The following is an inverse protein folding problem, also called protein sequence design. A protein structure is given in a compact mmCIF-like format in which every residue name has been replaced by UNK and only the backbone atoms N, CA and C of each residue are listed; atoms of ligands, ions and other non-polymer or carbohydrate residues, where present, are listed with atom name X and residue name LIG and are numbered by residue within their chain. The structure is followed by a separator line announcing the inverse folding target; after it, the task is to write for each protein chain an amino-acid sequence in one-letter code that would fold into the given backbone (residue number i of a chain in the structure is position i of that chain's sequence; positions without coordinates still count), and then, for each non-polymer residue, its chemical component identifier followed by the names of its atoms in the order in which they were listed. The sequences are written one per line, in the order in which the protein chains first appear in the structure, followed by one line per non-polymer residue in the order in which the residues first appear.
data_IF_801501824496
#
_entry.id   IF_801501824496
#
_cell.length_a   1.000
_cell.length_b   1.000
_cell.length_c   1.000
_cell.angle_alpha   90.00
_cell.angle_beta   90.00
_cell.angle_gamma   90.00
#
_symmetry.space_group_name_H-M   'P 1'
#
loop_
_entity.id
_entity.type
_entity.pdbx_description
1 polymer ?
#
# COMPACT_ATOMS: atom_id res chain seq x y z
N UNK A 1 24.83 -0.38 11.99
CA UNK A 1 23.91 -1.29 12.70
C UNK A 1 22.75 -0.71 13.13
N UNK A 2 21.39 -1.52 12.77
CA UNK A 2 20.05 -1.53 13.15
C UNK A 2 20.22 -1.15 14.91
N UNK A 3 19.51 0.20 15.64
CA UNK A 3 19.73 0.50 17.26
C UNK A 3 18.30 -0.75 17.30
N UNK A 4 18.93 -1.29 18.58
CA UNK A 4 18.02 -2.23 19.11
C UNK A 4 16.79 -1.63 19.68
N UNK A 5 15.68 -1.29 19.14
CA UNK A 5 14.38 -1.12 19.60
C UNK A 5 13.67 -1.54 20.83
N UNK A 6 13.86 -1.67 21.73
CA UNK A 6 12.99 -2.52 22.78
C UNK A 6 11.40 -2.21 22.36
N UNK A 7 10.42 -2.51 22.12
CA UNK A 7 8.72 -2.56 22.41
C UNK A 7 8.92 -1.75 23.56
N UNK A 8 8.12 -0.86 23.88
CA UNK A 8 7.40 0.01 24.64
C UNK A 8 6.05 -0.63 25.17
N UNK A 9 6.05 -0.66 26.51
CA UNK A 9 4.42 -1.37 26.81
C UNK A 9 3.08 -0.89 25.93
N UNK A 10 3.34 0.51 25.87
CA UNK A 10 2.14 0.71 25.30
C UNK A 10 1.90 0.22 23.60
N UNK A 11 2.85 0.07 23.04
CA UNK A 11 2.69 -0.54 21.56
C UNK A 11 2.40 -1.63 21.57
N UNK A 12 3.11 -2.54 22.77
CA UNK A 12 2.53 -4.01 23.20
C UNK A 12 1.00 -4.15 23.58
N UNK A 13 0.37 -3.08 23.83
CA UNK A 13 -0.81 -3.27 24.52
C UNK A 13 -1.75 -2.75 23.23
N UNK A 14 -1.00 -1.95 22.39
CA UNK A 14 -2.14 -1.42 20.81
C UNK A 14 -1.75 -2.16 19.78
N UNK A 15 -0.34 -3.65 19.59
CA UNK A 15 -0.57 -4.62 18.96
C UNK A 15 -1.55 -5.62 19.59
N UNK A 16 -1.94 -6.13 20.45
CA UNK A 16 -2.46 -7.01 21.41
C UNK A 16 -3.83 -6.22 21.04
N UNK A 17 -4.53 -5.17 20.89
CA UNK A 17 -5.94 -4.84 20.62
C UNK A 17 -6.15 -4.75 18.76
N UNK A 18 -4.97 -4.27 18.14
CA UNK A 18 -5.08 -4.69 16.65
C UNK A 18 -5.58 -6.34 16.80
N UNK A 19 -4.67 -7.22 17.00
CA UNK A 19 -4.70 -8.66 16.68
C UNK A 19 -6.35 -9.01 17.38
N UNK A 20 -6.82 -8.32 18.85
CA UNK A 20 -7.97 -8.75 19.26
C UNK A 20 -9.06 -8.36 17.89
N UNK A 21 -8.83 -6.96 17.28
CA UNK A 21 -9.79 -6.69 16.08
C UNK A 21 -9.98 -7.81 15.27
N UNK A 22 -8.47 -7.99 14.59
CA UNK A 22 -8.72 -9.17 13.69
C UNK A 22 -9.64 -10.71 14.12
N UNK A 23 -9.26 -10.80 14.99
CA UNK A 23 -9.91 -11.97 15.60
C UNK A 23 -11.34 -11.91 15.46
N UNK A 24 -12.12 -10.67 15.80
CA UNK A 24 -13.39 -10.50 16.05
C UNK A 24 -13.86 -10.05 14.71
N UNK A 25 -12.98 -10.38 13.55
CA UNK A 25 -13.41 -9.73 12.24
C UNK A 25 -13.91 -8.35 12.55
N UNK A 26 -13.65 -7.32 13.34
CA UNK A 26 -14.02 -5.89 13.48
C UNK A 26 -12.91 -4.84 12.05
N UNK A 27 -13.69 -3.90 11.95
CA UNK A 27 -13.03 -2.83 11.09
C UNK A 27 -11.95 -2.27 11.64
N UNK A 28 -10.45 -2.01 10.74
CA UNK A 28 -9.20 -1.92 11.19
C UNK A 28 -8.99 -0.59 10.17
N UNK A 29 -8.37 -0.09 10.82
CA UNK A 29 -7.09 0.92 10.06
C UNK A 29 -5.97 0.66 9.24
N UNK A 30 -5.81 1.23 8.23
CA UNK A 30 -4.72 1.00 6.77
C UNK A 30 -3.74 1.30 8.17
N UNK A 31 -3.34 2.55 8.76
CA UNK A 31 -2.28 2.65 9.73
C UNK A 31 -2.33 0.91 10.99
N UNK A 32 -3.38 0.77 11.49
CA UNK A 32 -3.00 -0.72 12.25
C UNK A 32 -2.77 -1.53 11.60
N UNK A 33 -3.24 -1.85 10.10
CA UNK A 33 -2.59 -2.90 9.08
C UNK A 33 -0.83 -2.67 8.71
N UNK A 34 -0.52 -2.08 8.68
CA UNK A 34 0.70 -1.40 8.66
C UNK A 34 1.14 -1.84 9.99
N UNK A 35 0.98 -1.35 11.14
CA UNK A 35 1.77 -1.48 12.24
C UNK A 35 1.67 -2.97 12.22
N UNK A 36 1.02 -4.05 12.67
CA UNK A 36 0.90 -5.13 13.00
C UNK A 36 1.84 -5.80 11.53
N UNK A 37 1.68 -5.83 10.27
CA UNK A 37 2.60 -6.56 9.37
C UNK A 37 4.01 -6.03 9.43
N UNK A 38 4.49 -5.08 9.37
CA UNK A 38 5.69 -4.75 9.42
C UNK A 38 6.44 -5.05 11.33
N UNK A 39 5.70 -4.98 12.04
CA UNK A 39 6.24 -5.96 13.39
C UNK A 39 6.74 -7.47 13.15
N UNK A 40 8.05 -6.98 13.61
CA UNK A 40 9.10 -7.62 13.66
C UNK A 40 9.89 -7.97 15.02
N UNK A 41 10.04 -9.33 15.57
CA UNK A 41 11.03 -9.32 16.90
C UNK A 41 12.22 -9.97 16.15
N UNK A 42 13.39 -9.51 16.40
CA UNK A 42 14.79 -10.08 16.18
C UNK A 42 14.83 -10.43 17.66
N UNK A 43 14.76 -12.05 17.47
CA UNK A 43 15.10 -13.43 18.64
C UNK A 43 16.65 -12.81 19.44
N UNK A 44 16.79 -12.12 19.99
CA UNK A 44 18.31 -11.74 20.48
C UNK A 44 18.39 -12.77 21.43
N UNK A 45 18.82 -13.32 21.68
CA UNK A 45 19.43 -14.29 22.41
C UNK A 45 20.53 -13.48 23.20
N UNK A 46 20.26 -12.91 24.98
CA UNK A 46 21.79 -11.89 25.25
C UNK A 46 23.49 -12.63 25.44
N UNK A 47 24.09 -11.82 25.14
CA UNK A 47 25.31 -12.32 25.02
C UNK A 47 25.81 -13.47 26.53
N UNK A 48 25.11 -12.76 27.50
CA UNK A 48 24.92 -13.48 28.65
C UNK A 48 24.67 -14.74 28.71
N UNK A 49 23.46 -14.64 28.42
CA UNK A 49 22.52 -16.35 28.08
C UNK A 49 23.65 -17.34 26.83
N UNK A 50 23.99 -16.72 26.53
CA UNK A 50 25.21 -17.78 25.19
C UNK A 50 26.70 -17.85 25.94
N UNK A 51 27.53 -16.81 26.79
CA UNK A 51 27.98 -17.45 27.69
C UNK A 51 27.55 -18.39 29.20
N UNK A 52 26.81 -17.94 29.42
CA UNK A 52 25.86 -19.04 30.84
C UNK A 52 25.89 -20.23 30.22
N UNK A 53 25.16 -20.64 28.83
CA UNK A 53 24.94 -21.75 28.45
C UNK A 53 25.87 -22.64 27.88
N UNK A 54 27.64 -22.02 27.54
CA UNK A 54 28.11 -22.66 27.39
C UNK A 54 29.06 -22.54 28.44
N UNK A 55 29.26 -22.62 29.89
CA UNK A 55 29.65 -23.28 31.26
C UNK A 55 28.82 -23.86 31.54
N UNK A 56 27.34 -23.30 31.57
CA UNK A 56 26.73 -24.07 33.04
C UNK A 56 26.85 -25.75 32.48
N UNK A 57 27.03 -26.59 31.17
CA UNK A 57 26.65 -27.70 31.00
C UNK A 57 28.17 -28.53 31.44
N UNK A 58 29.22 -27.78 30.82
CA UNK A 58 30.73 -28.25 31.34
C UNK A 58 30.91 -28.06 32.70
N UNK A 59 30.52 -27.24 33.96
CA UNK A 59 30.75 -26.91 35.09
C UNK A 59 29.57 -27.73 35.50
N UNK A 60 28.20 -28.23 35.37
CA UNK A 60 27.68 -29.33 36.08
C UNK A 60 28.30 -30.53 35.64
N UNK A 61 28.22 -31.22 34.49
CA UNK A 61 29.23 -32.67 34.29
C UNK A 61 30.35 -33.05 35.53
N UNK A 62 31.72 -31.57 35.32
CA UNK A 62 32.98 -31.71 36.10
C UNK A 62 32.43 -31.89 37.61
N UNK A 63 31.22 -31.65 38.07
CA UNK A 63 30.75 -31.17 39.59
C UNK A 63 30.06 -32.50 39.87
N UNK A 64 29.64 -33.22 38.83
CA UNK A 64 28.72 -34.52 38.89
C UNK A 64 29.72 -35.43 39.24
N UNK A 65 30.64 -35.62 37.79
CA UNK A 65 31.74 -36.44 37.80
C UNK A 65 32.58 -36.58 38.97
N UNK A 66 32.89 -35.30 39.75
CA UNK A 66 33.62 -35.29 40.75
C UNK A 66 32.90 -36.19 41.80
N UNK A 67 31.56 -35.46 42.08
CA UNK A 67 30.46 -36.29 43.23
C UNK A 67 30.80 -37.96 43.29
N UNK A 68 30.45 -38.34 41.97
CA UNK A 68 30.83 -39.38 41.39
C UNK A 68 32.45 -40.75 41.93
N UNK A 69 33.02 -39.71 41.43
CA UNK A 69 34.45 -40.13 41.62
C UNK A 69 35.14 -39.86 42.97
N UNK A 70 34.84 -39.35 43.81
CA UNK A 70 34.87 -39.02 45.00
C UNK A 70 33.90 -39.16 46.28
N UNK A 71 33.85 -39.92 46.28
CA UNK A 71 32.22 -40.03 47.46
C UNK A 71 32.70 -39.93 48.43
N UNK A 72 33.92 -40.23 48.97
CA UNK A 72 34.26 -39.71 50.29
C UNK A 72 35.05 -38.68 50.41
N UNK A 73 35.38 -37.71 49.89
CA UNK A 73 35.79 -36.57 49.96
C UNK A 73 34.54 -35.56 49.87
N UNK A 74 33.50 -35.83 49.57
CA UNK A 74 32.64 -35.20 49.33
C UNK A 74 31.41 -35.70 51.09
N UNK A 75 31.63 -36.94 51.36
CA UNK A 75 31.08 -37.34 53.16
C UNK A 75 31.76 -36.87 53.76
N UNK A 76 33.51 -36.56 53.83
CA UNK A 76 33.74 -35.82 54.68
C UNK A 76 33.77 -33.62 54.61
N UNK A 77 33.87 -34.04 53.76
CA UNK A 77 33.52 -32.31 53.10
C UNK A 77 32.33 -31.85 54.07
N UNK A 78 31.11 -32.53 54.21
CA UNK A 78 29.83 -32.78 54.63
C UNK A 78 30.10 -32.57 55.92
N UNK A 79 30.75 -33.48 56.65
CA UNK A 79 30.89 -33.69 58.24
C UNK A 79 31.78 -32.39 58.58
N UNK A 80 32.14 -31.28 57.71
CA UNK A 80 33.00 -30.29 58.24
C UNK A 80 32.27 -28.80 57.64
N UNK A 81 31.24 -29.03 56.99
CA UNK A 81 30.73 -28.24 56.79
C UNK A 81 29.83 -27.57 57.79
N UNK A 82 29.29 -26.05 58.32
CA UNK A 82 28.28 -25.49 59.00
C UNK A 82 26.72 -26.55 58.69
N UNK A 83 26.42 -26.37 60.10
CA UNK A 83 25.20 -26.82 59.99
C UNK A 83 23.97 -26.11 59.24
N UNK A 84 23.93 -24.73 58.87
CA UNK A 84 22.93 -24.50 58.20
C UNK A 84 23.00 -24.94 56.45
N UNK A 85 24.34 -26.01 56.18
CA UNK A 85 23.94 -26.37 54.47
C UNK A 85 23.82 -27.58 54.57
N UNK A 86 23.06 -27.71 55.66
CA UNK A 86 22.08 -29.39 55.89
C UNK A 86 20.50 -28.23 55.68
N UNK A 87 19.60 -29.03 54.50
CA UNK A 87 18.21 -28.74 54.21
C UNK A 87 17.44 -29.05 55.54
N UNK A 88 16.70 -28.57 56.09
CA UNK A 88 15.68 -29.10 57.02
C UNK A 88 14.81 -29.75 56.44
N UNK A 89 13.89 -31.28 57.32
CA UNK A 89 13.38 -32.07 56.29
C UNK A 89 12.15 -31.45 55.40
N UNK A 90 11.64 -30.89 55.77
CA UNK A 90 10.30 -29.52 55.14
C UNK A 90 10.86 -29.04 53.55
N UNK A 91 12.34 -28.29 54.34
CA UNK A 91 12.72 -27.73 53.04
C UNK A 91 13.35 -28.90 52.03
N UNK A 92 13.97 -30.03 52.38
CA UNK A 92 14.57 -31.16 51.71
C UNK A 92 13.05 -31.86 50.80
N UNK A 93 12.11 -31.92 51.78
CA UNK A 93 11.14 -32.78 50.57
C UNK A 93 10.18 -31.82 49.99
N UNK A 94 10.08 -30.38 50.08
CA UNK A 94 10.05 -29.33 48.79
C UNK A 94 11.11 -29.51 47.70
N UNK A 95 12.47 -29.48 47.61
CA UNK A 95 13.58 -29.38 46.88
C UNK A 95 13.84 -30.65 46.33
N UNK A 96 12.96 -31.97 46.91
CA UNK A 96 13.18 -33.45 46.20
C UNK A 96 11.80 -33.51 45.57
N UNK A 97 10.71 -32.96 46.05
CA UNK A 97 9.27 -32.89 45.12
C UNK A 97 10.10 -31.71 43.64
N UNK A 98 10.35 -30.69 43.90
CA UNK A 98 11.03 -30.03 42.80
C UNK A 98 11.64 -30.93 41.49
N UNK A 99 12.92 -31.84 42.13
CA UNK A 99 13.58 -32.50 41.48
C UNK A 99 12.72 -33.89 40.96
N UNK A 100 11.91 -34.63 41.69
CA UNK A 100 11.06 -35.10 40.94
C UNK A 100 10.05 -34.43 40.34
N UNK A 101 9.70 -33.61 39.95
CA UNK A 101 9.25 -32.93 38.51
C UNK A 101 10.14 -33.00 37.25
N UNK A 102 11.58 -32.73 37.58
CA UNK A 102 12.73 -32.75 36.79
C UNK A 102 13.50 -34.02 35.89
N UNK A 103 13.43 -34.94 37.42
CA UNK A 103 14.38 -35.93 37.11
C UNK A 103 14.49 -37.24 38.52
N UNK A 104 15.53 -37.35 39.23
CA UNK A 104 15.12 -38.48 40.12
C UNK A 104 15.39 -37.41 41.43
N UNK A 105 15.20 -37.45 42.53
CA UNK A 105 15.14 -37.01 43.74
C UNK A 105 16.46 -36.97 44.48
N UNK A 106 17.29 -36.60 44.99
CA UNK A 106 18.48 -36.60 45.32
C UNK A 106 18.62 -36.93 46.90
N UNK A 107 17.58 -36.84 47.31
CA UNK A 107 17.09 -37.26 48.85
C UNK A 107 18.34 -37.15 49.92
N UNK A 108 19.40 -36.60 49.58
CA UNK A 108 20.44 -36.15 50.54
C UNK A 108 20.65 -34.81 51.33
N UNK A 109 20.28 -34.87 52.59
CA UNK A 109 19.92 -33.52 52.86
C UNK A 109 21.02 -32.20 53.09
N UNK A 110 22.19 -32.42 52.56
CA UNK A 110 23.23 -31.11 52.63
C UNK A 110 22.93 -31.01 50.75
N UNK A 111 23.23 -29.41 50.70
CA UNK A 111 22.87 -28.57 49.62
C UNK A 111 24.23 -28.96 48.94
N UNK A 112 24.92 -29.30 49.04
CA UNK A 112 26.40 -29.59 47.95
C UNK A 112 25.53 -30.59 47.04
N UNK A 113 25.09 -31.88 47.57
CA UNK A 113 24.41 -33.03 46.32
C UNK A 113 23.51 -32.45 45.46
N UNK A 114 22.92 -31.04 45.68
CA UNK A 114 22.13 -30.37 45.28
C UNK A 114 22.83 -29.21 44.01
N UNK A 115 23.76 -29.10 44.44
CA UNK A 115 24.94 -28.06 43.75
C UNK A 115 24.95 -28.29 42.36
N UNK A 116 25.20 -29.92 41.71
CA UNK A 116 24.89 -30.45 40.38
C UNK A 116 23.60 -30.04 39.37
N UNK A 117 22.47 -30.39 40.51
CA UNK A 117 21.09 -29.93 39.83
C UNK A 117 21.10 -28.25 39.66
N UNK A 118 21.15 -27.65 40.81
CA UNK A 118 21.05 -26.28 40.50
C UNK A 118 21.89 -25.39 39.99
N UNK A 119 23.41 -25.94 39.27
CA UNK A 119 23.73 -25.74 38.06
C UNK A 119 23.21 -26.18 37.01
N UNK A 120 22.81 -27.45 36.35
CA UNK A 120 22.02 -27.58 35.50
C UNK A 120 20.85 -26.99 35.48
N UNK A 121 19.79 -26.56 35.91
CA UNK A 121 18.53 -26.34 36.31
C UNK A 121 18.54 -24.59 36.32
N UNK A 122 19.38 -24.01 37.03
CA UNK A 122 19.43 -22.51 37.13
C UNK A 122 20.13 -22.24 36.03
N UNK A 123 21.21 -22.26 35.73
CA UNK A 123 21.98 -22.12 34.60
C UNK A 123 22.14 -22.91 32.94
N UNK A 124 20.97 -23.94 32.87
CA UNK A 124 20.73 -25.03 31.52
C UNK A 124 19.30 -24.65 31.74
N UNK A 125 18.75 -24.29 30.18
CA UNK A 125 17.82 -24.35 29.37
C UNK A 125 16.44 -24.72 29.72
N UNK A 126 15.67 -24.94 31.00
CA UNK A 126 14.55 -25.44 31.66
C UNK A 126 13.75 -24.22 32.41
N UNK A 127 14.93 -23.56 33.41
CA UNK A 127 13.58 -22.43 34.48
C UNK A 127 13.74 -21.05 33.78
N UNK A 128 14.77 -20.34 34.22
CA UNK A 128 14.31 -18.84 33.51
C UNK A 128 14.00 -18.85 31.94
N UNK A 129 14.54 -19.10 31.07
CA UNK A 129 14.18 -18.95 30.06
C UNK A 129 12.75 -19.81 30.01
N UNK A 130 12.45 -20.81 29.99
CA UNK A 130 11.06 -21.60 29.85
C UNK A 130 10.19 -21.30 30.63
N UNK A 131 10.55 -20.17 31.74
CA UNK A 131 9.05 -19.02 32.77
C UNK A 131 8.95 -17.76 32.09
N UNK A 132 9.89 -17.31 31.52
CA UNK A 132 9.72 -16.21 30.60
C UNK A 132 9.26 -16.28 29.16
N UNK A 133 9.84 -17.63 29.04
CA UNK A 133 9.36 -17.73 27.46
C UNK A 133 7.76 -17.98 27.86
N UNK A 134 7.08 -19.37 28.33
CA UNK A 134 5.74 -19.35 29.07
C UNK A 134 5.01 -18.29 29.26
N UNK A 135 5.20 -17.30 29.60
CA UNK A 135 4.41 -16.10 30.19
C UNK A 135 4.87 -15.40 28.54
N UNK A 136 5.67 -15.49 27.98
CA UNK A 136 5.93 -14.39 26.51
C UNK A 136 4.45 -15.41 25.70
N UNK A 137 4.30 -17.17 25.31
CA UNK A 137 4.08 -18.06 24.88
C UNK A 137 2.75 -18.15 25.19
N UNK A 138 1.75 -17.75 26.07
CA UNK A 138 0.43 -17.41 26.38
C UNK A 138 -0.11 -16.12 26.20
N UNK A 139 0.53 -15.14 26.22
CA UNK A 139 -0.16 -13.65 26.46
C UNK A 139 0.14 -12.61 25.43
N UNK A 140 0.66 -12.72 24.61
CA UNK A 140 0.67 -11.89 23.62
C UNK A 140 1.03 -11.87 22.50
N UNK A 141 2.08 -12.13 22.39
CA UNK A 141 3.14 -12.28 21.09
C UNK A 141 1.98 -13.15 20.11
N UNK A 142 1.80 -14.84 20.46
CA UNK A 142 1.48 -15.61 19.59
C UNK A 142 -0.01 -15.11 18.83
N UNK A 143 -0.89 -14.21 19.91
CA UNK A 143 -2.01 -13.41 19.69
C UNK A 143 -1.73 -12.41 18.09
N UNK A 144 -0.79 -11.99 18.30
CA UNK A 144 -0.40 -10.82 17.46
C UNK A 144 0.09 -11.54 15.93
N UNK A 145 1.15 -12.58 16.04
CA UNK A 145 1.88 -13.59 15.31
C UNK A 145 0.49 -14.23 14.47
N UNK A 146 -0.43 -14.69 14.98
CA UNK A 146 -1.88 -15.17 14.59
C UNK A 146 -2.56 -14.39 13.88
N UNK A 147 -3.07 -13.22 14.10
CA UNK A 147 -3.34 -12.32 13.86
C UNK A 147 -2.81 -11.40 12.30
N UNK A 148 -1.69 -11.50 12.29
CA UNK A 148 -0.70 -11.23 11.38
C UNK A 148 -1.14 -11.76 10.29
N UNK A 149 -0.55 -13.20 10.82
CA UNK A 149 -0.64 -14.23 9.55
C UNK A 149 -2.45 -14.15 8.95
N UNK A 150 -3.54 -14.20 9.62
CA UNK A 150 -4.59 -14.01 9.19
C UNK A 150 -4.74 -12.80 8.49
N UNK A 151 -4.47 -11.50 8.42
CA UNK A 151 -4.15 -10.49 8.16
C UNK A 151 -3.85 -10.22 6.49
N UNK A 152 -2.28 -11.16 7.05
CA UNK A 152 -1.81 -11.05 5.13
C UNK A 152 -2.78 -12.04 4.19
N UNK A 153 -3.45 -12.90 5.32
CA UNK A 153 -3.64 -13.68 3.94
C UNK A 153 -5.75 -13.20 3.53
N UNK A 154 -5.74 -12.43 4.23
CA UNK A 154 -6.94 -11.07 3.96
C UNK A 154 -6.57 -10.18 3.33
N UNK A 155 -5.17 -9.60 3.39
CA UNK A 155 -4.79 -8.30 2.27
C UNK A 155 -4.90 -9.27 0.83
N UNK A 156 -4.07 -10.40 0.69
CA UNK A 156 -3.80 -11.17 0.01
C UNK A 156 -5.33 -11.50 -1.37
N UNK A 157 -6.49 -11.73 -0.70
CA UNK A 157 -7.72 -11.92 -0.86
C UNK A 157 -8.13 -10.58 -1.12
N UNK A 158 -7.58 -9.57 -0.73
CA UNK A 158 -8.45 -8.40 -1.02
C UNK A 158 -9.71 -8.16 -0.18
N UNK A 159 -10.01 -8.83 0.86
CA UNK A 159 -11.38 -8.70 1.83
C UNK A 159 -11.24 -8.18 3.23
N UNK A 160 -10.66 -7.76 3.53
CA UNK A 160 -10.23 -6.67 4.70
C UNK A 160 -11.40 -5.94 4.65
N UNK A 161 -11.94 -5.76 6.08
CA UNK A 161 -12.77 -4.70 6.20
C UNK A 161 -12.30 -3.61 6.91
N UNK A 162 -11.99 -2.15 6.61
CA UNK A 162 -11.60 -0.76 6.70
C UNK A 162 -12.78 -0.36 7.42
N UNK A 163 -11.79 0.95 8.33
CA UNK A 163 -12.26 1.63 9.15
C UNK A 163 -11.64 3.21 8.44
N UNK A 164 -11.87 3.54 7.45
CA UNK A 164 -11.05 5.02 7.20
C UNK A 164 -11.36 6.17 7.87
N UNK A 165 -10.90 7.44 7.40
CA UNK A 165 -11.16 8.44 7.97
C UNK A 165 -12.29 9.12 7.00
N UNK A 166 -12.98 10.11 7.94
CA UNK A 166 -14.07 10.77 6.56
C UNK A 166 -13.30 11.40 5.45
N UNK A 167 -13.74 11.47 4.58
CA UNK A 167 -13.98 12.07 3.50
C UNK A 167 -12.57 11.75 2.68
N UNK A 168 -11.86 10.29 3.12
CA UNK A 168 -11.17 9.64 2.20
C UNK A 168 -11.42 9.31 0.54
N UNK A 169 -10.38 9.12 -0.19
CA UNK A 169 -10.54 8.32 -1.93
C UNK A 169 -10.95 7.08 -1.72
N UNK A 170 -11.68 6.55 -2.69
CA UNK A 170 -11.92 5.37 -3.15
C UNK A 170 -11.65 5.19 -4.46
N UNK A 171 -10.56 5.46 -4.86
CA UNK A 171 -9.59 4.48 -6.36
C UNK A 171 -10.03 3.02 -7.31
N UNK A 172 -10.94 3.67 -8.33
CA UNK A 172 -11.35 2.59 -8.78
C UNK A 172 -10.48 2.12 -10.60
N UNK A 173 -9.36 1.42 -9.47
CA UNK A 173 -7.94 1.26 -10.24
C UNK A 173 -7.86 -0.26 -11.27
N UNK A 174 -7.84 -0.17 -12.41
CA UNK A 174 -7.40 -0.63 -13.76
C UNK A 174 -5.61 -1.09 -13.09
N UNK A 175 -5.33 -2.62 -14.16
CA UNK A 175 -3.96 -3.25 -13.81
C UNK A 175 -3.29 -1.93 -14.56
N UNK A 176 -2.11 -1.52 -14.21
CA UNK A 176 -1.19 -0.73 -14.88
C UNK A 176 -1.11 0.64 -14.30
N UNK A 177 -2.54 1.30 -13.54
CA UNK A 177 -2.95 2.76 -13.73
C UNK A 177 -2.04 3.86 -12.73
N UNK A 178 -1.14 4.24 -13.44
CA UNK A 178 -0.13 4.59 -12.87
C UNK A 178 -0.54 6.39 -12.28
N UNK A 179 -1.51 6.69 -12.75
CA UNK A 179 -2.29 8.11 -11.81
C UNK A 179 -2.37 7.33 -10.35
N UNK A 180 -3.36 6.62 -10.69
CA UNK A 180 -4.25 5.78 -9.27
C UNK A 180 -3.02 5.70 -8.18
N UNK A 181 -1.70 4.67 -8.55
CA UNK A 181 -0.64 4.64 -7.78
C UNK A 181 0.19 5.40 -7.93
N UNK A 182 0.11 6.54 -8.23
CA UNK A 182 0.82 7.72 -7.82
C UNK A 182 0.45 8.41 -6.67
N UNK A 183 -0.97 8.50 -7.11
CA UNK A 183 -2.18 9.49 -5.95
C UNK A 183 -2.26 8.48 -4.92
N UNK A 184 -1.70 7.20 -4.67
CA UNK A 184 -2.01 6.53 -3.55
C UNK A 184 -0.69 7.04 -2.85
N UNK A 185 0.59 6.61 -3.81
CA UNK A 185 1.53 6.90 -2.45
C UNK A 185 2.16 8.18 -2.24
N UNK A 186 1.19 9.22 -2.80
CA UNK A 186 1.35 10.69 -2.55
C UNK A 186 0.37 10.98 -1.27
N UNK A 187 0.15 10.16 -1.15
CA UNK A 187 -1.83 10.39 -0.44
C UNK A 187 -1.01 9.99 1.07
N UNK A 188 -2.01 9.97 2.23
CA UNK A 188 -1.70 9.79 3.61
C UNK A 188 -2.34 8.16 3.33
N UNK A 189 -1.94 7.56 4.11
CA UNK A 189 -2.51 5.74 4.35
C UNK A 189 -3.91 5.70 4.88
N UNK A 190 -4.35 6.42 5.76
CA UNK A 190 -5.73 6.31 6.17
C UNK A 190 -6.52 7.22 5.11
N UNK A 191 -6.21 8.26 4.32
CA UNK A 191 -6.76 8.73 3.55
C UNK A 191 -7.54 7.78 2.17
N UNK A 192 -6.75 7.03 1.51
CA UNK A 192 -7.03 6.48 0.70
C UNK A 192 -7.13 4.94 0.17
N UNK A 193 -8.06 4.13 -0.38
CA UNK A 193 -8.23 2.64 -1.07
C UNK A 193 -8.64 2.48 -1.97
N UNK A 194 -7.90 1.11 -2.43
CA UNK A 194 -7.66 1.14 -4.12
C UNK A 194 -8.59 -0.11 -4.15
N UNK A 195 -9.73 -0.31 -4.81
CA UNK A 195 -10.42 -1.20 -5.64
C UNK A 195 -9.93 -1.36 -6.97
N UNK A 196 -9.33 -2.73 -7.00
CA UNK A 196 -9.04 -3.68 -8.03
C UNK A 196 -9.19 -5.10 -8.29
N UNK A 197 -9.03 -5.54 -9.64
CA UNK A 197 -9.18 -7.29 -9.37
C UNK A 197 -7.53 -8.09 -9.26
N UNK A 198 -6.61 -7.39 -9.24
CA UNK A 198 -5.88 -8.16 -8.55
C UNK A 198 -4.89 -6.98 -7.57
N UNK A 199 -4.12 -7.83 -6.55
CA UNK A 199 -3.56 -7.60 -5.80
C UNK A 199 -2.41 -6.17 -6.09
N UNK A 200 -2.44 -4.88 -6.32
CA UNK A 200 -1.76 -3.90 -6.14
C UNK A 200 -0.38 -4.05 -5.69
N UNK A 201 0.68 -3.81 -6.43
CA UNK A 201 1.91 -3.79 -6.24
C UNK A 201 2.27 -2.68 -4.95
N UNK A 202 1.67 -1.58 -4.92
CA UNK A 202 2.37 -0.36 -4.24
C UNK A 202 1.80 -0.39 -2.82
N UNK A 203 0.64 -1.01 -2.78
CA UNK A 203 -0.29 -0.58 -1.46
C UNK A 203 -0.79 -1.97 -1.15
N UNK A 204 -0.42 -2.40 0.74
CA UNK A 204 -1.47 -3.23 0.98
C UNK A 204 -2.80 -2.83 1.55
N UNK A 205 -3.34 -1.76 1.17
CA UNK A 205 -4.67 -1.33 1.57
C UNK A 205 -5.75 -0.91 -0.19
N UNK A 206 -5.98 -2.62 0.01
CA UNK A 206 -6.76 -2.64 -1.08
C UNK A 206 -8.00 -3.76 -0.93
N UNK A 207 -9.16 -3.48 -1.64
CA UNK A 207 -10.04 -4.80 -1.57
C UNK A 207 -10.43 -5.17 -3.42
N UNK A 208 -10.94 -6.53 -3.27
CA UNK A 208 -10.90 -7.18 -3.92
C UNK A 208 -12.17 -6.48 -5.14
N UNK A 209 -12.04 -6.11 -6.54
CA UNK A 209 -13.30 -5.66 -6.99
C UNK A 209 -12.82 -6.26 -8.55
N UNK A 210 -13.91 -6.83 -9.33
CA UNK A 210 -13.61 -6.77 -10.71
C UNK A 210 -14.91 -6.06 -11.12
N UNK A 211 -14.29 -5.77 -12.08
CA UNK A 211 -15.30 -4.76 -12.90
C UNK A 211 -16.31 -5.59 -14.26
N UNK A 212 -15.90 -7.17 -14.17
CA UNK A 212 -16.65 -7.79 -14.63
C UNK A 212 -18.03 -8.63 -13.88
N UNK A 213 -17.75 -8.53 -12.59
CA UNK A 213 -18.89 -9.10 -11.96
C UNK A 213 -20.23 -8.24 -11.88
N UNK A 214 -20.54 -8.83 -11.02
CA UNK A 214 -21.99 -8.66 -10.75
C UNK A 214 -22.16 -7.59 -9.33
N UNK A 215 -23.46 -6.67 -9.73
CA UNK A 215 -23.66 -5.60 -8.15
C UNK A 215 -23.30 -5.61 -6.79
N UNK A 216 -23.69 -7.22 -6.46
CA UNK A 216 -23.23 -7.62 -5.44
C UNK A 216 -21.84 -7.78 -4.62
N UNK A 217 -20.62 -7.18 -6.13
CA UNK A 217 -19.83 -7.85 -5.88
C UNK A 217 -19.05 -6.12 -5.36
N UNK A 218 -19.43 -5.17 -6.29
CA UNK A 218 -19.02 -4.11 -5.83
C UNK A 218 -19.87 -3.75 -4.29
N UNK A 219 -21.34 -3.97 -4.03
CA UNK A 219 -21.53 -3.67 -3.26
C UNK A 219 -21.21 -4.22 -1.51
N UNK A 220 -20.23 -5.31 -1.70
CA UNK A 220 -19.58 -5.99 -0.93
C UNK A 220 -18.10 -4.71 -0.60
N UNK A 221 -17.77 -4.49 -1.82
CA UNK A 221 -16.31 -3.97 -1.87
C UNK A 221 -16.93 -2.67 -1.26
N UNK A 222 -17.55 -1.69 -1.92
CA UNK A 222 -17.74 -0.50 -1.00
C UNK A 222 -18.16 -0.85 0.71
N UNK A 223 -18.85 -1.18 0.93
CA UNK A 223 -19.13 -1.58 2.40
C UNK A 223 -17.62 -2.28 3.29
N UNK A 224 -16.80 -3.16 2.55
CA UNK A 224 -15.59 -2.99 3.03
C UNK A 224 -14.52 -1.76 2.72
N UNK A 225 -14.59 -1.14 1.77
CA UNK A 225 -14.11 -0.15 1.60
C UNK A 225 -14.95 1.40 2.56
N UNK A 226 -15.84 1.29 3.50
CA UNK A 226 -16.52 2.00 4.91
C UNK A 226 -17.08 3.44 3.54
N UNK A 227 -17.18 3.19 2.45
CA UNK A 227 -17.88 4.14 1.49
C UNK A 227 -18.46 4.98 2.07
N UNK A 228 -19.76 4.73 3.34
CA UNK A 228 -20.13 5.86 3.58
C UNK A 228 -19.69 7.39 3.89
N UNK A 229 -18.48 6.94 4.81
CA UNK A 229 -17.38 7.98 4.82
C UNK A 229 -16.71 9.02 4.32
N UNK A 230 -16.28 8.01 2.81
CA UNK A 230 -16.24 8.25 1.47
C UNK A 230 -16.24 9.62 0.87
N UNK A 231 -15.57 10.52 0.62
CA UNK A 231 -15.48 11.80 0.21
C UNK A 231 -16.21 12.02 -1.15
N UNK A 232 -15.35 10.74 -1.85
CA UNK A 232 -15.17 10.91 -3.46
C UNK A 232 -15.07 9.30 -3.91
N UNK A 233 -15.28 9.25 -5.11
CA UNK A 233 -14.77 8.20 -5.67
C UNK A 233 -13.93 8.56 -7.13
N UNK A 234 -12.63 7.77 -7.20
CA UNK A 234 -11.80 8.30 -8.59
C UNK A 234 -12.00 7.30 -9.76
N UNK A 235 -12.61 7.01 -10.61
CA UNK A 235 -12.33 6.58 -12.01
C UNK A 235 -11.22 6.54 -12.78
N UNK A 236 -10.67 6.03 -13.12
CA UNK A 236 -9.25 6.08 -14.02
C UNK A 236 -9.45 5.21 -15.40
N UNK A 237 -10.72 5.59 -16.56
CA UNK A 237 -10.94 4.91 -17.75
C UNK A 237 -10.07 4.88 -18.79
N UNK A 238 -8.87 5.37 -18.74
CA UNK A 238 -7.73 5.99 -19.43
C UNK A 238 -6.31 5.67 -19.36
N UNK A 239 -5.66 4.72 -20.78
CA UNK A 239 -4.83 4.14 -20.22
C UNK A 239 -3.54 5.33 -20.14
N UNK A 240 -2.49 5.30 -18.99
CA UNK A 240 -1.68 6.06 -19.01
C UNK A 240 -0.97 6.42 -20.13
N UNK A 241 -0.40 5.57 -21.08
CA UNK A 241 0.24 5.85 -21.91
C UNK A 241 -0.63 6.93 -23.01
N UNK A 242 -2.20 7.04 -22.84
CA UNK A 242 -2.90 7.90 -23.54
C UNK A 242 -3.58 8.96 -22.90
N UNK A 243 -2.82 9.10 -21.85
CA UNK A 243 -3.72 10.40 -21.10
C UNK A 243 -3.80 11.95 -21.58
N UNK A 244 -2.76 11.94 -22.83
CA UNK A 244 -2.77 13.50 -23.39
C UNK A 244 -3.33 13.20 -24.72
N UNK A 245 -4.22 13.62 -25.55
CA UNK A 245 -4.66 13.66 -26.55
C UNK A 245 -5.10 11.89 -26.94
N UNK A 246 -6.27 11.61 -26.02
CA UNK A 246 -6.49 10.05 -26.28
C UNK A 246 -7.14 10.07 -27.49
N UNK A 247 -7.49 9.23 -28.26
CA UNK A 247 -8.60 9.11 -29.52
C UNK A 247 -9.81 8.81 -28.83
N UNK A 248 -11.08 8.97 -29.57
CA UNK A 248 -12.23 8.67 -29.03
C UNK A 248 -12.53 7.37 -28.91
N UNK A 249 -11.85 6.07 -29.18
CA UNK A 249 -11.77 4.69 -28.61
C UNK A 249 -10.58 4.71 -27.82
N UNK A 250 -9.80 5.19 -27.64
CA UNK A 250 -8.54 5.02 -26.59
C UNK A 250 -8.89 4.51 -25.50
N UNK A 251 -9.21 3.86 -24.66
CA UNK A 251 -9.76 4.13 -23.31
C UNK A 251 -9.48 2.51 -22.94
N UNK A 252 -9.21 2.27 -21.31
CA UNK A 252 -9.24 1.13 -20.61
C UNK A 252 -10.48 0.56 -20.68
N UNK A 253 -11.23 1.26 -20.15
CA UNK A 253 -12.88 1.26 -19.74
C UNK A 253 -13.60 1.93 -20.94
N UNK A 254 -14.44 1.29 -21.04
CA UNK A 254 -15.30 2.14 -22.30
C UNK A 254 -16.29 3.00 -21.67
N UNK A 255 -16.72 4.26 -22.43
CA UNK A 255 -17.81 4.77 -21.97
C UNK A 255 -19.00 4.16 -21.48
N UNK A 256 -19.60 3.64 -21.84
CA UNK A 256 -21.16 2.81 -21.33
C UNK A 256 -20.71 2.37 -20.10
N UNK A 257 -19.16 1.67 -20.18
CA UNK A 257 -18.90 0.69 -19.08
C UNK A 257 -18.94 1.85 -17.14
N UNK A 258 -18.26 2.78 -17.67
CA UNK A 258 -18.28 3.61 -16.68
C UNK A 258 -19.50 4.29 -16.36
N UNK A 259 -20.05 4.67 -17.17
CA UNK A 259 -21.89 4.89 -17.17
C UNK A 259 -22.65 3.63 -15.95
N UNK A 260 -22.18 2.25 -16.19
CA UNK A 260 -22.88 1.27 -15.98
C UNK A 260 -21.87 1.37 -14.44
N UNK A 261 -20.84 1.40 -14.01
CA UNK A 261 -20.53 1.96 -12.93
C UNK A 261 -20.69 2.58 -12.34
N UNK A 262 -20.66 3.49 -12.54
CA UNK A 262 -21.61 5.30 -11.87
C UNK A 262 -22.79 4.94 -11.14
N UNK A 263 -23.76 4.32 -12.31
CA UNK A 263 -24.98 3.58 -11.81
C UNK A 263 -25.23 2.98 -10.94
N UNK A 264 -24.28 1.95 -11.08
CA UNK A 264 -24.25 0.90 -9.74
C UNK A 264 -23.98 1.21 -8.49
N UNK A 265 -22.66 2.10 -8.61
CA UNK A 265 -22.64 3.22 -7.20
C UNK A 265 -23.64 3.69 -6.26
N UNK A 266 -24.39 4.37 -7.09
CA UNK A 266 -25.58 5.42 -7.10
C UNK A 266 -26.61 3.92 -6.22
N UNK A 267 -26.79 3.17 -6.82
CA UNK A 267 -27.82 2.19 -6.67
C UNK A 267 -27.51 1.47 -4.68
N UNK A 268 -26.19 1.25 -4.98
CA UNK A 268 -25.50 1.08 -3.85
C UNK A 268 -25.84 1.73 -2.60
N UNK A 269 -25.59 3.47 -2.99
CA UNK A 269 -25.70 4.86 -2.07
C UNK A 269 -26.84 4.56 -1.87
N UNK A 270 -28.10 4.32 -2.42
CA UNK A 270 -29.37 4.54 -2.74
C UNK A 270 -30.04 3.70 -1.76
N UNK A 271 -29.51 2.00 -2.03
CA UNK A 271 -29.84 0.80 -0.86
C UNK A 271 -29.75 1.05 0.22
N UNK A 272 -28.17 1.86 0.55
CA UNK A 272 -27.88 1.35 1.64
C UNK A 272 -28.02 3.40 2.51
N UNK A 273 -29.14 4.22 1.89
CA UNK A 273 -29.33 5.22 2.37
C UNK A 273 -28.01 6.43 2.81
N UNK A 274 -26.97 5.98 2.08
CA UNK A 274 -25.78 7.14 1.97
C UNK A 274 -26.03 8.47 1.00
N UNK A 275 -25.51 9.51 1.10
CA UNK A 275 -25.44 10.64 0.27
C UNK A 275 -24.59 10.28 -0.68
N UNK A 276 -25.22 10.78 -1.60
CA UNK A 276 -24.59 10.60 -3.14
C UNK A 276 -23.14 11.57 -2.92
N UNK A 277 -21.76 10.66 -3.04
CA UNK A 277 -20.59 10.81 -3.12
C UNK A 277 -20.04 11.24 -4.47
N UNK A 278 -19.12 12.74 -4.51
CA UNK A 278 -18.62 13.06 -5.76
C UNK A 278 -18.03 11.93 -6.57
N UNK A 279 -18.18 12.14 -7.53
CA UNK A 279 -17.05 10.85 -8.62
C UNK A 279 -16.05 11.96 -10.01
N UNK A 280 -15.15 11.64 -9.47
CA UNK A 280 -14.02 12.23 -10.30
C UNK A 280 -13.67 11.15 -11.42
N UNK A 281 -13.59 11.26 -12.91
CA UNK A 281 -13.36 10.39 -14.02
C UNK A 281 -12.14 11.09 -14.01
N UNK A 282 -11.22 10.55 -14.43
CA UNK A 282 -9.96 11.17 -14.80
C UNK A 282 -9.55 10.67 -16.33
N UNK A 283 -10.02 11.14 -16.98
CA UNK A 283 -10.17 11.11 -18.66
C UNK A 283 -10.54 12.16 -19.86
N UNK A 284 -10.60 11.68 -20.62
CA UNK A 284 -10.84 12.87 -21.87
C UNK A 284 -12.14 12.92 -22.22
N UNK A 285 -13.00 14.10 -22.13
CA UNK A 285 -14.17 14.60 -22.53
C UNK A 285 -14.40 13.68 -23.88
N UNK A 286 -13.92 13.93 -24.96
CA UNK A 286 -13.82 13.76 -26.18
C UNK A 286 -13.81 12.04 -26.73
N UNK A 287 -13.87 10.80 -25.20
CA UNK A 287 -13.93 9.38 -25.85
C UNK A 287 -15.52 9.56 -25.56
N UNK A 288 -15.90 8.37 -26.57
CA UNK A 288 -17.21 8.01 -26.59
C UNK A 288 -17.63 6.76 -27.73
N UNK A 289 -18.49 6.22 -27.04
CA UNK A 289 -18.86 5.09 -27.41
C UNK A 289 -19.97 4.72 -28.52
N UNK A 290 -20.13 3.56 -29.76
CA UNK A 290 -21.34 4.11 -30.37
C UNK A 290 -21.87 2.53 -29.82
N UNK A 291 -23.11 2.91 -29.55
CA UNK A 291 -23.92 1.70 -29.53
C UNK A 291 -25.01 1.21 -30.69
N UNK A 292 -25.20 0.56 -31.23
CA UNK A 292 -26.30 0.58 -32.38
C UNK A 292 -26.80 -1.16 -32.62
N UNK A 293 -28.12 -1.24 -33.06
CA UNK A 293 -28.84 -2.62 -33.62
C UNK A 293 -28.37 -2.70 -35.00
N UNK A 294 -28.04 -4.02 -35.33
CA UNK A 294 -27.89 -4.15 -37.02
C UNK A 294 -28.66 -5.15 -37.18
N UNK A 295 -28.78 -5.70 -38.68
CA UNK A 295 -29.67 -6.74 -39.40
C UNK A 295 -28.57 -7.25 -40.59
N UNK A 296 -28.92 -8.79 -40.50
CA UNK A 296 -27.82 -9.04 -41.75
C UNK A 296 -27.83 -7.76 -42.49
N UNK A 297 -28.44 -7.13 -43.37
CA UNK A 297 -28.10 -6.25 -43.91
C UNK A 297 -27.72 -4.82 -44.11
N UNK A 298 -28.69 -4.45 -42.82
CA UNK A 298 -28.16 -3.07 -42.74
C UNK A 298 -28.28 -2.15 -41.40
N UNK A 299 -27.31 -1.60 -40.75
CA UNK A 299 -28.05 -0.67 -39.14
C UNK A 299 -29.43 -0.08 -39.43
N UNK A 300 -29.58 -0.21 -37.76
CA UNK A 300 -31.09 0.22 -37.94
C UNK A 300 -30.70 1.74 -36.81
N UNK A 301 -30.98 2.67 -37.83
CA UNK A 301 -30.22 4.15 -37.70
C UNK A 301 -30.85 4.46 -36.46
N UNK A 302 -32.25 4.36 -36.05
CA UNK A 302 -32.81 4.80 -34.94
C UNK A 302 -32.76 4.49 -33.74
N UNK A 303 -31.53 3.43 -33.81
CA UNK A 303 -31.08 3.04 -32.32
C UNK A 303 -29.43 2.81 -32.19
N UNK A 304 -29.28 4.11 -32.77
CA UNK A 304 -27.78 4.44 -32.93
C UNK A 304 -27.70 5.07 -31.10
N UNK A 305 -26.95 5.03 -30.33
CA UNK A 305 -26.61 5.93 -29.31
C UNK A 305 -25.34 6.03 -28.96
N UNK A 306 -25.05 7.25 -28.88
CA UNK A 306 -23.78 7.99 -28.71
C UNK A 306 -23.32 8.71 -27.30
N UNK A 307 -22.66 7.21 -26.40
CA UNK A 307 -22.20 7.51 -25.10
C UNK A 307 -21.21 7.68 -24.66
N UNK A 308 -20.82 9.05 -24.17
CA UNK A 308 -19.82 9.37 -23.55
C UNK A 308 -19.43 10.16 -22.60
N UNK A 309 -18.06 10.67 -22.13
CA UNK A 309 -17.92 11.07 -20.95
C UNK A 309 -18.58 12.49 -20.64
N UNK A 310 -18.57 13.26 -21.54
CA UNK A 310 -19.25 14.18 -21.36
C UNK A 310 -20.60 13.94 -21.40
N UNK A 311 -21.47 13.55 -21.92
CA UNK A 311 -23.19 12.61 -21.56
C UNK A 311 -23.09 12.34 -20.26
N UNK A 312 -22.18 11.87 -19.46
CA UNK A 312 -22.10 11.01 -18.35
C UNK A 312 -22.23 12.04 -17.53
N UNK A 313 -21.05 13.09 -17.52
CA UNK A 313 -20.94 14.70 -16.59
C UNK A 313 -22.36 15.27 -16.62
N UNK A 314 -23.10 15.45 -17.75
CA UNK A 314 -24.25 16.47 -17.98
C UNK A 314 -25.51 15.50 -17.20
N UNK A 315 -25.51 14.35 -17.47
CA UNK A 315 -26.62 13.89 -17.06
C UNK A 315 -26.71 13.07 -15.40
N UNK A 316 -25.52 12.45 -14.75
CA UNK A 316 -25.40 11.74 -13.53
C UNK A 316 -25.04 12.99 -13.38
N UNK A 317 -25.68 13.20 -11.48
CA UNK A 317 -25.60 14.34 -10.18
C UNK A 317 -24.21 13.68 -9.99
N UNK A 318 -23.36 14.98 -9.42
CA UNK A 318 -21.96 14.81 -8.74
C UNK A 318 -20.84 14.03 -9.41
N UNK A 319 -20.99 14.34 -10.33
CA UNK A 319 -19.71 13.81 -11.75
C UNK A 319 -19.18 14.78 -12.27
N UNK A 320 -17.88 15.19 -12.02
CA UNK A 320 -16.96 15.68 -13.01
C UNK A 320 -15.84 15.10 -13.17
N UNK A 321 -15.57 15.31 -15.29
CA UNK A 321 -14.07 15.01 -15.21
C UNK A 321 -13.63 15.75 -15.49
N UNK A 322 -11.92 15.30 -14.83
CA UNK A 322 -10.54 15.75 -15.10
C UNK A 322 -9.93 15.32 -16.24
N UNK A 323 -9.96 16.28 -17.15
CA UNK A 323 -9.50 15.87 -18.76
C UNK A 323 -8.36 16.52 -18.64
N UNK A 324 -6.98 15.41 -18.44
CA UNK A 324 -5.66 15.92 -18.70
C UNK A 324 -5.33 16.58 -20.05
N UNK A 325 -5.95 16.67 -20.99
CA UNK A 325 -5.88 17.23 -22.23
C UNK A 325 -6.41 18.39 -22.13
N UNK A 326 -7.43 19.22 -21.25
CA UNK A 326 -7.68 20.50 -20.94
C UNK A 326 -6.83 21.22 -20.06
N UNK A 327 -6.16 20.21 -18.93
CA UNK A 327 -5.33 20.58 -18.30
C UNK A 327 -4.05 20.94 -18.96
N UNK A 328 -3.70 20.22 -19.74
CA UNK A 328 -1.85 20.21 -20.41
C UNK A 328 -2.08 21.66 -21.39
N UNK A 329 -3.12 21.98 -22.20
CA UNK A 329 -3.64 23.01 -22.71
C UNK A 329 -3.75 24.14 -22.16
N UNK A 330 -4.61 24.01 -21.15
CA UNK A 330 -4.60 25.37 -20.51
C UNK A 330 -3.51 25.65 -19.79
N UNK A 331 -2.76 25.01 -19.35
CA UNK A 331 -1.08 25.62 -18.49
C UNK A 331 -0.53 26.03 -19.88
N UNK A 332 -0.45 25.82 -21.27
CA UNK A 332 0.33 26.20 -22.09
C UNK A 332 -0.33 27.68 -22.52
N UNK A 333 -0.95 27.41 -22.52
CA UNK A 333 -1.84 28.86 -22.82
C UNK A 333 -1.57 30.11 -21.66
N UNK A 334 -1.54 29.65 -20.26
CA UNK A 334 -1.43 30.51 -19.10
C UNK A 334 0.05 30.68 -19.08
N UNK A 335 1.00 29.45 -19.26
CA UNK A 335 2.74 30.19 -19.50
C UNK A 335 2.98 30.58 -20.40
N UNK A 336 2.31 30.56 -21.34
CA UNK A 336 3.24 31.67 -23.18
C UNK A 336 1.63 31.88 -23.54
N UNK A 337 1.25 32.96 -23.07
CA UNK A 337 0.01 33.52 -23.62
C UNK A 337 0.31 34.47 -24.88
N UNK A 338 -0.25 34.89 -25.59
CA UNK A 338 -0.17 35.53 -26.89
C UNK A 338 0.88 35.00 -27.57
N UNK A 339 1.35 33.75 -27.59
CA UNK A 339 2.46 33.21 -29.02
C UNK A 339 2.00 32.50 -29.58
N UNK A 340 2.12 32.32 -30.71
CA UNK A 340 2.13 31.16 -31.75
C UNK A 340 1.81 29.84 -31.92
N UNK A 341 1.68 28.99 -31.48
CA UNK A 341 1.83 27.74 -31.54
C UNK A 341 2.12 26.64 -32.27
N UNK A 342 2.79 26.12 -32.54
CA UNK A 342 3.36 25.04 -33.07
C UNK A 342 3.78 23.18 -32.72
N UNK A 343 2.63 22.76 -33.07
CA UNK A 343 2.85 21.49 -32.88
C UNK A 343 4.33 20.43 -33.53
N UNK A 344 5.08 19.67 -32.84
CA UNK A 344 6.28 19.27 -33.50
C UNK A 344 5.99 17.81 -32.91
N UNK A 345 5.59 17.04 -33.85
CA UNK A 345 5.58 15.21 -33.72
C UNK A 345 6.31 14.50 -34.80
N UNK A 346 5.91 13.36 -34.87
CA UNK A 346 6.57 12.20 -35.89
C UNK A 346 5.51 12.82 -37.43
N UNK A 347 5.82 11.95 -38.30
CA UNK A 347 4.41 12.02 -39.57
C UNK A 347 3.02 11.25 -38.87
N UNK A 348 3.55 10.20 -38.18
CA UNK A 348 2.69 9.32 -37.60
C UNK A 348 1.77 9.71 -36.87
N UNK A 349 2.80 10.64 -35.96
CA UNK A 349 2.10 11.37 -34.62
C UNK A 349 0.79 12.65 -35.12
N UNK A 350 1.29 13.36 -36.62
CA UNK A 350 0.71 14.41 -36.56
C UNK A 350 -0.20 13.85 -37.30
N UNK A 351 -0.48 12.50 -37.68
CA UNK A 351 -1.76 12.10 -38.46
C UNK A 351 -2.54 11.49 -37.18
N UNK A 352 -2.17 11.37 -35.88
CA UNK A 352 -3.04 10.64 -34.85
C UNK A 352 -3.44 12.33 -34.11
N UNK A 353 -2.37 13.18 -33.71
CA UNK A 353 -3.03 13.92 -33.02
C UNK A 353 -2.74 15.68 -33.09
N UNK A 354 -2.58 15.81 -34.49
CA UNK A 354 -2.42 17.12 -34.89
C UNK A 354 -3.94 17.93 -34.75
N UNK A 355 -4.70 17.57 -35.42
CA UNK A 355 -6.14 17.53 -35.05
C UNK A 355 -6.75 17.69 -34.06
N UNK A 356 -6.83 17.00 -32.47
CA UNK A 356 -7.30 16.97 -31.45
C UNK A 356 -6.45 18.39 -30.84
N UNK A 357 -5.15 18.33 -31.45
CA UNK A 357 -5.02 19.29 -30.36
C UNK A 357 -5.23 21.16 -30.67
N UNK A 358 -5.11 21.20 -32.16
CA UNK A 358 -5.86 22.25 -32.46
C UNK A 358 -7.04 22.37 -32.27
N UNK A 359 -8.31 21.40 -32.44
CA UNK A 359 -9.36 21.42 -31.97
C UNK A 359 -9.78 22.08 -30.53
N UNK A 360 -8.78 21.14 -29.31
CA UNK A 360 -8.37 21.59 -28.37
C UNK A 360 -7.99 23.01 -27.57
N UNK A 361 -6.99 22.97 -28.77
CA UNK A 361 -6.86 24.87 -28.44
C UNK A 361 -7.61 25.66 -28.61
N UNK A 362 -8.60 25.53 -29.77
CA UNK A 362 -9.25 26.48 -30.25
C UNK A 362 -10.62 26.93 -29.01
N UNK A 363 -10.98 24.99 -28.94
CA UNK A 363 -11.79 25.06 -28.20
C UNK A 363 -12.03 25.93 -26.44
N UNK A 364 -10.31 26.16 -26.06
CA UNK A 364 -10.14 26.54 -24.92
C UNK A 364 -9.96 28.12 -25.00
N UNK A 365 -10.05 29.10 -26.51
CA UNK A 365 -10.07 30.19 -26.76
C UNK A 365 -8.60 30.29 -27.36
N UNK A 366 -7.66 29.87 -28.04
CA UNK A 366 -6.93 29.90 -29.03
C UNK A 366 -7.29 30.60 -29.97
N UNK A 367 -6.65 31.86 -30.57
CA UNK A 367 -7.00 32.23 -31.77
C UNK A 367 -5.07 32.66 -32.38
N UNK A 368 -5.35 31.56 -33.45
CA UNK A 368 -3.93 31.97 -34.44
C UNK A 368 -3.82 33.48 -35.07
N UNK A 369 -4.99 34.19 -35.12
CA UNK A 369 -5.25 35.41 -35.97
C UNK A 369 -4.46 36.56 -35.30
N UNK A 370 -3.95 36.62 -34.02
CA UNK A 370 -3.64 37.23 -33.16
C UNK A 370 -2.14 37.75 -33.94
N UNK A 371 -1.31 38.69 -34.28
CA UNK A 371 -0.24 39.35 -34.97
C UNK A 371 0.69 38.86 -33.76
N UNK A 372 1.60 37.98 -33.81
CA UNK A 372 2.35 37.39 -32.53
C UNK A 372 3.90 37.28 -33.05
N UNK A 373 4.76 38.16 -32.58
CA UNK A 373 5.89 37.73 -33.39
C UNK A 373 6.80 36.66 -32.46
N UNK A 374 6.53 36.02 -31.43
CA UNK A 374 7.21 34.86 -30.52
C UNK A 374 6.44 33.81 -30.61
N UNK A 375 6.89 32.53 -31.31
CA UNK A 375 6.28 31.50 -31.50
C UNK A 375 6.93 30.48 -30.54
N UNK A 376 5.90 29.49 -30.28
CA UNK A 376 6.56 28.38 -29.26
C UNK A 376 6.30 27.30 -29.83
N UNK A 377 6.96 26.26 -30.14
CA UNK A 377 7.15 24.53 -30.50
C UNK A 377 6.54 23.88 -29.46
N UNK A 378 5.57 22.70 -29.21
CA UNK A 378 5.39 22.22 -28.22
C UNK A 378 5.66 20.68 -28.57
N UNK A 379 6.43 19.72 -28.33
CA UNK A 379 6.71 18.72 -28.50
C UNK A 379 5.46 17.52 -27.56
N UNK A 380 4.92 16.21 -28.82
CA UNK A 380 3.63 15.65 -27.90
C UNK A 380 4.90 14.65 -28.18
N UNK A 381 4.37 13.26 -27.35
CA UNK A 381 4.50 11.96 -26.94
C UNK A 381 6.27 11.73 -27.53
N UNK A 382 7.33 12.05 -26.61
CA UNK A 382 8.51 12.29 -26.98
C UNK A 382 8.97 11.23 -26.00
N UNK A 383 9.60 10.26 -26.71
CA UNK A 383 10.49 9.57 -26.42
C UNK A 383 12.09 9.80 -25.59
N UNK A 384 12.43 8.92 -24.95
CA UNK A 384 13.53 9.74 -24.20
C UNK A 384 14.50 9.97 -25.54
N UNK A 385 14.89 8.83 -26.40
CA UNK A 385 15.87 9.37 -27.97
C UNK A 385 15.05 10.59 -28.28
N UNK A 386 13.80 10.64 -28.45
CA UNK A 386 13.51 11.92 -29.17
C UNK A 386 13.39 13.13 -28.56
N UNK A 387 13.63 12.60 -27.48
CA UNK A 387 13.60 14.39 -27.06
C UNK A 387 15.14 14.56 -26.68
N UNK A 388 15.59 13.63 -26.98
CA UNK A 388 17.14 13.81 -27.20
C UNK A 388 17.84 14.19 -28.35
N UNK A 389 17.38 14.08 -29.19
CA UNK A 389 17.57 14.14 -30.88
C UNK A 389 17.19 15.86 -31.12
N UNK A 390 15.94 15.89 -30.32
CA UNK A 390 15.33 17.59 -30.69
C UNK A 390 15.65 18.38 -30.08
N UNK A 391 16.21 18.08 -28.54
CA UNK A 391 17.34 19.09 -28.05
C UNK A 391 18.39 19.42 -28.47
N UNK A 392 19.02 18.17 -29.08
CA UNK A 392 20.40 18.41 -29.67
C UNK A 392 20.55 19.59 -30.95
N UNK A 393 19.63 19.39 -32.02
CA UNK A 393 19.50 19.69 -32.92
C UNK A 393 19.49 21.15 -33.15
N UNK A 394 18.97 21.91 -32.03
CA UNK A 394 18.84 23.01 -31.51
C UNK A 394 18.50 24.05 -32.17
N UNK A 395 17.77 24.02 -33.06
CA UNK A 395 17.21 24.77 -34.41
C UNK A 395 16.15 25.39 -34.27
N UNK A 396 15.20 24.78 -33.23
CA UNK A 396 13.96 25.46 -32.91
C UNK A 396 14.47 26.61 -31.41
N UNK A 397 14.31 27.67 -31.83
CA UNK A 397 13.82 29.10 -30.43
C UNK A 397 12.44 28.33 -29.38
N UNK A 398 12.56 27.81 -28.25
CA UNK A 398 11.39 28.40 -27.82
C UNK A 398 10.30 26.68 -27.52
N UNK A 399 11.17 25.73 -27.34
CA UNK A 399 10.87 24.55 -27.46
C UNK A 399 10.11 24.07 -25.78
N UNK A 400 8.86 23.22 -25.59
CA UNK A 400 8.07 22.57 -24.98
C UNK A 400 7.76 21.12 -24.68
N UNK A 401 9.09 20.65 -24.42
CA UNK A 401 8.65 18.95 -24.61
C UNK A 401 7.39 18.84 -23.16
N UNK A 402 6.50 17.70 -23.73
CA UNK A 402 5.20 17.40 -23.02
C UNK A 402 5.20 16.14 -23.14
N UNK A 403 5.39 15.22 -21.77
CA UNK A 403 6.08 14.69 -21.67
C UNK A 403 5.25 13.23 -20.90
N UNK A 404 4.68 12.17 -21.16
CA UNK A 404 3.92 11.12 -20.24
C UNK A 404 4.24 10.04 -19.84
N UNK A 405 5.62 9.87 -19.66
CA UNK A 405 6.52 8.42 -19.52
C UNK A 405 7.79 9.00 -18.17
N UNK A 406 7.38 8.61 -17.04
CA UNK A 406 8.15 8.52 -15.95
C UNK A 406 9.48 8.93 -16.22
N UNK A 407 9.94 7.74 -17.34
CA UNK A 407 11.71 7.13 -17.75
C UNK A 407 12.33 8.45 -18.37
N UNK A 408 11.62 8.93 -19.31
CA UNK A 408 11.71 10.70 -20.11
C UNK A 408 12.12 11.22 -19.20
N UNK A 409 10.87 11.48 -18.45
CA UNK A 409 10.76 12.77 -17.33
C UNK A 409 12.15 12.66 -16.26
N UNK A 410 12.33 11.33 -16.16
CA UNK A 410 13.80 11.24 -14.73
C UNK A 410 15.00 11.67 -15.98
N UNK A 411 15.21 11.33 -17.11
CA UNK A 411 16.17 11.32 -17.82
C UNK A 411 16.37 12.32 -18.27
N UNK A 412 15.28 13.66 -18.67
CA UNK A 412 15.68 14.91 -18.84
C UNK A 412 16.04 15.87 -17.73
N UNK A 413 15.50 15.33 -16.66
CA UNK A 413 16.13 16.01 -15.08
C UNK A 413 16.89 16.11 -14.73
N UNK A 414 17.94 14.65 -15.26
CA UNK A 414 19.06 14.02 -15.09
C UNK A 414 19.72 14.72 -16.03
N UNK A 415 19.93 15.77 -16.83
CA UNK A 415 20.44 16.16 -18.04
C UNK A 415 20.29 17.74 -17.64
N UNK A 416 19.80 18.04 -16.47
CA UNK A 416 20.25 19.75 -15.96
C UNK A 416 18.94 20.67 -16.36
N UNK A 417 17.85 20.33 -17.25
CA UNK A 417 16.51 20.89 -17.41
C UNK A 417 16.18 21.06 -16.40
N UNK A 418 15.51 22.30 -15.89
CA UNK A 418 14.72 22.70 -15.39
C UNK A 418 13.40 21.77 -15.20
N UNK A 419 12.57 21.75 -14.13
CA UNK A 419 11.04 21.48 -14.25
C UNK A 419 9.95 22.91 -14.76
N UNK A 420 10.96 23.81 -15.30
CA UNK A 420 9.44 24.90 -15.74
C UNK A 420 9.70 24.51 -16.77
N UNK A 421 10.74 24.07 -17.74
CA UNK A 421 11.23 23.90 -19.05
C UNK A 421 10.51 22.82 -19.72
N UNK A 422 9.64 21.96 -18.82
CA UNK A 422 9.11 20.91 -19.17
C UNK A 422 7.83 20.87 -18.53
N UNK A 423 6.92 19.80 -19.58
CA UNK A 423 5.63 19.59 -19.07
C UNK A 423 5.40 18.37 -19.07
N UNK A 424 5.01 17.92 -17.47
CA UNK A 424 5.33 16.67 -16.98
C UNK A 424 3.16 16.34 -17.10
N UNK A 425 2.51 15.42 -17.72
CA UNK A 425 1.04 15.53 -17.26
C UNK A 425 0.68 15.07 -16.50
N UNK A 426 1.33 13.85 -16.03
CA UNK A 426 0.91 12.98 -14.90
C UNK A 426 0.96 14.24 -13.55
N UNK A 427 2.45 15.01 -13.48
CA UNK A 427 2.41 15.87 -12.51
C UNK A 427 0.90 16.39 -12.63
N UNK A 428 0.53 17.35 -13.81
CA UNK A 428 -0.48 18.29 -13.59
C UNK A 428 -1.94 17.61 -12.95
N UNK A 429 -2.21 16.05 -13.56
CA UNK A 429 -3.34 15.91 -13.49
C UNK A 429 -3.43 15.51 -11.66
N UNK A 430 -1.99 15.01 -11.05
CA UNK A 430 -1.88 14.66 -10.03
C UNK A 430 -2.64 16.17 -9.01
N UNK A 431 -1.76 17.14 -9.37
CA UNK A 431 -2.17 18.16 -8.71
C UNK A 431 -3.34 18.88 -8.59
N UNK A 432 -3.42 18.54 -9.81
CA UNK A 432 -5.35 18.96 -10.19
C UNK A 432 -6.42 18.01 -9.33
N UNK A 433 -6.06 16.88 -9.34
CA UNK A 433 -6.75 15.65 -8.46
C UNK A 433 -6.60 16.02 -7.03
N UNK A 434 -5.90 16.47 -6.43
CA UNK A 434 -5.34 16.64 -5.04
C UNK A 434 -6.06 18.04 -4.43
N UNK A 435 -5.94 18.74 -5.58
CA UNK A 435 -7.05 19.70 -5.09
C UNK A 435 -8.44 20.06 -5.47
N UNK A 436 -9.02 18.98 -6.30
CA UNK A 436 -10.35 18.70 -6.21
C UNK A 436 -10.75 17.80 -4.60
N UNK A 437 -9.79 16.82 -4.24
CA UNK A 437 -10.07 15.97 -3.25
C UNK A 437 -9.98 16.90 -1.73
N UNK A 438 -8.85 17.72 -1.96
CA UNK A 438 -9.26 18.51 -0.71
C UNK A 438 -9.95 19.75 -0.60
N UNK A 439 -10.56 19.95 -1.53
CA UNK A 439 -11.79 21.26 -1.72
C UNK A 439 -12.99 20.28 -1.15
N UNK A 440 -12.94 19.32 -0.37
CA UNK A 440 -14.03 18.25 0.23
C UNK A 440 -14.86 19.06 1.86
#
# INVERSE_FOLDING_TARGET
MPERKKLTHKEIKELVHIADKVKLKKAILPSQVEKITSFQIEDSKSKLQNILLKIALPASIIFGMSQAAFPEFYSSLVTKLPAWTNLGQNLLAAVDYVWSIIGKPVKMNNIIYHIPNIFLYSFGVIGVKKLFDYVRRKTWLDKVNEAKTTLQKNIEKGNILYALHEHHSILLIGKGDFIGEQFCLNSKIDNVITLGSSEPSYTNHWIKYDISNSYSSLEKALLHADAESAGEYVLFPVKDTELFLPGEKQYDVAPEKVEIMIHTIRDVEKMNNWEPKRIIIVGDRKQITCVRTETKKSVLEDTIEDISLTSIDKEIRKVTILDASDLVIKEILRRFPNRKIYLRTSVDGSNMYKKRFFDRLEELGYNDEIENTTSLVVGYDIYEEQVEREIFKSKLQEYLPVILSKDAHDAILRKGYSKEQIMYVPDLVLTELKKIAEAN
#
